data_IF_103798334271
#
_entry.id   IF_103798334271
#
_cell.length_a   1.000
_cell.length_b   1.000
_cell.length_c   1.000
_cell.angle_alpha   90.00
_cell.angle_beta   90.00
_cell.angle_gamma   90.00
#
_symmetry.space_group_name_H-M   'P 1'
#
loop_
_entity.id
_entity.type
_entity.pdbx_description
1 polymer ?
#
# COMPACT_ATOMS: atom_id res chain seq x y z
N UNK A 1 -6.84 25.67 -10.69
CA UNK A 1 -7.97 24.85 -10.16
C UNK A 1 -7.18 24.10 -8.76
N UNK A 2 -7.66 24.68 -7.49
CA UNK A 2 -7.29 23.95 -6.07
C UNK A 2 -7.77 22.31 -5.65
N UNK A 3 -6.70 21.62 -5.06
CA UNK A 3 -6.74 19.80 -5.12
C UNK A 3 -8.41 19.80 -4.74
N UNK A 4 -8.59 20.59 -3.29
CA UNK A 4 -10.38 19.78 -3.10
C UNK A 4 -11.16 20.28 -4.15
N UNK A 5 -11.47 21.45 -5.17
CA UNK A 5 -12.26 22.04 -5.84
C UNK A 5 -11.94 20.59 -6.77
N UNK A 6 -10.97 20.07 -7.78
CA UNK A 6 -10.75 19.34 -8.42
C UNK A 6 -10.75 17.96 -7.95
N UNK A 7 -11.42 17.43 -6.03
CA UNK A 7 -11.59 16.35 -6.29
C UNK A 7 -13.59 16.16 -5.97
N UNK A 8 -13.80 17.51 -5.73
CA UNK A 8 -15.02 17.68 -5.65
C UNK A 8 -15.98 17.47 -7.07
N UNK A 9 -15.27 17.93 -7.87
CA UNK A 9 -15.92 17.64 -9.57
C UNK A 9 -15.36 16.25 -9.92
N UNK A 10 -14.28 16.18 -9.88
CA UNK A 10 -14.10 14.19 -10.18
C UNK A 10 -15.35 13.82 -9.63
N UNK A 11 -15.60 14.10 -8.42
CA UNK A 11 -16.83 13.04 -7.29
C UNK A 11 -17.65 13.06 -8.74
N UNK A 12 -18.49 14.30 -8.52
CA UNK A 12 -19.33 14.73 -9.54
C UNK A 12 -19.42 13.75 -10.36
N UNK A 13 -18.64 14.10 -11.62
CA UNK A 13 -18.37 13.50 -12.75
C UNK A 13 -18.51 11.97 -12.48
N UNK A 14 -17.74 11.25 -12.10
CA UNK A 14 -17.72 9.57 -12.05
C UNK A 14 -19.00 9.12 -11.28
N UNK A 15 -19.86 9.99 -10.50
CA UNK A 15 -21.16 9.95 -9.67
C UNK A 15 -21.97 10.22 -10.85
N UNK A 16 -21.79 10.61 -12.15
CA UNK A 16 -23.14 10.72 -13.10
C UNK A 16 -22.98 9.80 -14.16
N UNK A 17 -21.32 8.91 -13.96
CA UNK A 17 -21.15 7.72 -14.83
C UNK A 17 -20.42 8.22 -16.03
N UNK A 18 -19.65 9.33 -15.98
CA UNK A 18 -19.05 9.71 -16.69
C UNK A 18 -17.60 8.69 -16.66
N UNK A 19 -17.10 8.30 -17.82
CA UNK A 19 -15.68 7.60 -18.44
C UNK A 19 -14.64 8.12 -17.26
N UNK A 20 -13.52 7.45 -17.04
CA UNK A 20 -12.35 7.81 -16.40
C UNK A 20 -11.09 8.70 -17.49
N UNK A 21 -11.10 8.26 -18.25
CA UNK A 21 -10.88 8.63 -19.65
C UNK A 21 -11.24 10.37 -19.76
N UNK A 22 -12.92 9.93 -20.44
CA UNK A 22 -12.99 11.43 -20.31
C UNK A 22 -13.48 12.79 -19.35
N UNK A 23 -13.35 12.32 -17.77
CA UNK A 23 -13.24 13.13 -16.20
C UNK A 23 -12.17 13.92 -16.89
N UNK A 24 -11.29 12.77 -17.07
CA UNK A 24 -9.59 13.35 -17.01
C UNK A 24 -9.51 14.22 -18.62
N UNK A 25 -10.12 14.05 -19.62
CA UNK A 25 -10.06 15.11 -20.25
C UNK A 25 -10.46 16.62 -20.07
N UNK A 26 -12.01 16.12 -19.60
CA UNK A 26 -12.49 17.52 -19.63
C UNK A 26 -11.80 18.73 -17.96
N UNK A 27 -11.16 17.89 -17.05
CA UNK A 27 -10.51 18.44 -16.53
C UNK A 27 -9.25 18.98 -16.50
N UNK A 28 -8.35 18.67 -17.47
CA UNK A 28 -7.22 18.50 -17.80
C UNK A 28 -6.74 20.18 -18.76
N UNK A 29 -5.69 20.82 -18.21
CA UNK A 29 -5.82 22.47 -18.59
C UNK A 29 -6.51 23.01 -17.59
N UNK A 30 -7.36 22.71 -16.66
CA UNK A 30 -7.77 23.70 -15.68
C UNK A 30 -7.02 24.37 -14.58
N UNK A 31 -5.28 24.33 -14.82
CA UNK A 31 -4.22 24.98 -13.90
C UNK A 31 -3.67 23.31 -12.75
N UNK A 32 -4.30 22.13 -12.87
CA UNK A 32 -3.63 21.47 -12.27
C UNK A 32 -2.58 20.63 -12.98
N UNK A 33 -1.50 20.17 -13.00
CA UNK A 33 -0.40 19.13 -13.35
C UNK A 33 -1.64 17.78 -14.05
N UNK A 34 -1.94 17.64 -14.73
CA UNK A 34 -2.68 15.99 -15.37
C UNK A 34 -2.01 14.86 -14.50
N UNK A 35 -0.84 14.79 -13.87
CA UNK A 35 -0.07 13.95 -13.14
C UNK A 35 -0.70 13.76 -11.91
N UNK A 36 -0.92 14.76 -11.08
CA UNK A 36 -1.96 14.59 -10.12
C UNK A 36 -3.29 14.52 -10.22
N UNK A 37 -3.93 14.92 -11.20
CA UNK A 37 -5.68 14.59 -12.08
C UNK A 37 -5.87 13.23 -11.93
N UNK A 38 -4.47 12.69 -12.24
CA UNK A 38 -4.91 11.11 -12.94
C UNK A 38 -4.45 10.20 -11.58
N UNK A 39 -3.73 10.82 -10.87
CA UNK A 39 -3.72 10.05 -9.51
C UNK A 39 -4.71 10.25 -8.81
N UNK A 40 -5.15 11.18 -8.70
CA UNK A 40 -6.45 11.39 -7.63
C UNK A 40 -7.84 10.34 -8.66
N UNK A 41 -7.95 10.53 -9.40
CA UNK A 41 -8.96 9.63 -10.13
C UNK A 41 -8.78 8.04 -10.34
N UNK A 42 -7.08 7.57 -10.31
CA UNK A 42 -6.70 6.08 -10.07
C UNK A 42 -6.42 5.87 -8.91
N UNK A 43 -6.32 7.08 -7.45
CA UNK A 43 -6.49 6.39 -6.42
C UNK A 43 -8.15 6.31 -5.83
N UNK A 44 -9.05 6.12 -6.52
CA UNK A 44 -10.30 6.14 -6.17
C UNK A 44 -10.63 4.59 -6.17
N UNK A 45 -10.42 3.79 -5.40
CA UNK A 45 -11.19 2.18 -5.24
C UNK A 45 -12.26 2.02 -6.24
N UNK A 46 -12.48 1.41 -6.67
CA UNK A 46 -13.93 0.97 -7.35
C UNK A 46 -14.72 -0.02 -6.41
N UNK A 47 -15.54 0.72 -5.89
CA UNK A 47 -16.35 0.04 -5.13
C UNK A 47 -16.83 -1.74 -5.25
N UNK A 48 -17.08 -1.74 -6.57
CA UNK A 48 -17.38 -3.18 -6.63
C UNK A 48 -15.84 -3.82 -7.18
N UNK A 49 -14.89 -3.46 -7.23
CA UNK A 49 -13.29 -4.11 -6.76
C UNK A 49 -13.18 -4.75 -5.26
N UNK A 50 -13.50 -3.45 -4.79
CA UNK A 50 -13.43 -3.35 -3.41
C UNK A 50 -14.15 -5.08 -2.66
N UNK A 51 -15.68 -5.20 -3.07
CA UNK A 51 -16.41 -6.39 -3.15
C UNK A 51 -15.83 -7.54 -3.59
N UNK A 52 -15.54 -7.43 -4.58
CA UNK A 52 -14.87 -8.77 -5.19
C UNK A 52 -13.09 -9.30 -4.74
N UNK A 53 -12.84 -8.12 -4.00
CA UNK A 53 -11.65 -9.12 -3.71
C UNK A 53 -11.43 -8.27 -1.56
N UNK A 54 -13.07 -8.02 -1.51
CA UNK A 54 -13.10 -7.62 0.21
C UNK A 54 -11.93 -9.26 1.19
N UNK A 55 -11.90 -10.49 0.15
CA UNK A 55 -11.04 -11.57 1.51
C UNK A 55 -10.05 -11.00 1.51
N UNK A 56 -9.07 -10.11 0.48
CA UNK A 56 -7.98 -10.48 0.28
C UNK A 56 -7.31 -9.09 1.03
N UNK A 57 -8.19 -8.12 1.09
CA UNK A 57 -8.16 -6.88 2.30
C UNK A 57 -8.62 -7.63 3.42
N UNK A 58 -9.44 -8.08 3.79
CA UNK A 58 -9.46 -8.97 4.95
C UNK A 58 -7.82 -9.47 5.65
N UNK A 59 -7.75 -10.23 4.96
CA UNK A 59 -6.03 -10.98 5.23
C UNK A 59 -5.00 -10.29 4.85
N UNK A 60 -4.88 -9.14 4.51
CA UNK A 60 -3.73 -8.03 4.29
C UNK A 60 -4.31 -6.98 6.09
N UNK A 61 -5.34 -7.03 6.83
CA UNK A 61 -5.88 -6.27 7.75
C UNK A 61 -5.03 -7.43 8.67
N UNK A 62 -5.67 -9.22 8.30
CA UNK A 62 -5.11 -10.33 9.16
C UNK A 62 -3.67 -9.84 9.59
N UNK A 63 -2.88 -9.67 8.27
CA UNK A 63 -1.31 -9.91 8.27
C UNK A 63 -0.63 -8.81 9.20
N UNK A 64 -1.05 -7.88 8.56
CA UNK A 64 -1.28 -6.84 9.70
C UNK A 64 -1.23 -6.55 11.34
N UNK A 65 -2.31 -7.28 12.10
CA UNK A 65 -2.45 -7.13 13.25
C UNK A 65 -1.75 -8.19 13.88
N UNK A 66 -1.55 -9.82 12.62
CA UNK A 66 -0.60 -10.35 13.11
C UNK A 66 0.84 -9.80 13.35
N UNK A 67 1.18 -9.09 12.80
CA UNK A 67 2.74 -8.59 12.51
C UNK A 67 2.21 -7.61 13.93
N UNK A 68 1.62 -6.78 14.02
CA UNK A 68 1.53 -6.41 15.40
C UNK A 68 1.43 -6.72 16.67
N UNK A 69 0.77 -7.97 16.96
CA UNK A 69 0.97 -8.78 18.21
C UNK A 69 2.43 -9.33 17.95
N UNK A 70 3.17 -10.01 16.95
CA UNK A 70 4.35 -10.34 16.96
C UNK A 70 5.71 -9.10 17.61
N UNK A 71 5.08 -7.80 16.68
CA UNK A 71 6.35 -6.74 17.80
C UNK A 71 5.57 -6.59 19.01
N UNK A 72 4.42 -6.54 19.44
CA UNK A 72 4.11 -6.90 20.71
C UNK A 72 5.36 -7.67 21.72
N UNK A 73 5.04 -8.56 21.22
CA UNK A 73 5.62 -9.95 21.80
C UNK A 73 6.95 -9.93 22.06
N UNK A 74 7.56 -9.66 20.56
CA UNK A 74 9.37 -9.25 20.75
C UNK A 74 9.34 -8.22 21.43
N UNK A 75 9.00 -6.85 21.43
CA UNK A 75 9.50 -5.98 22.27
C UNK A 75 8.94 -6.23 23.95
N UNK A 76 8.04 -7.60 24.39
CA UNK A 76 8.00 -7.93 25.65
C UNK A 76 9.19 -8.67 25.96
N UNK A 77 9.79 -9.70 24.70
CA UNK A 77 10.66 -10.25 25.13
C UNK A 77 12.43 -9.66 25.14
N UNK A 78 12.43 -8.52 24.68
CA UNK A 78 13.06 -8.09 25.20
C UNK A 78 13.31 -6.82 26.29
N UNK A 79 11.82 -6.55 26.73
CA UNK A 79 12.13 -6.13 28.26
C UNK A 79 12.28 -6.51 29.21
N UNK A 80 11.66 -8.13 29.38
CA UNK A 80 12.28 -9.50 30.17
C UNK A 80 13.46 -9.93 30.27
N UNK A 81 13.96 -10.00 28.79
CA UNK A 81 15.82 -9.94 28.04
C UNK A 81 16.90 -9.08 29.19
N UNK A 82 16.14 -8.01 29.43
CA UNK A 82 16.97 -7.13 30.39
C UNK A 82 17.71 -6.48 29.08
N UNK A 83 17.07 -6.35 27.60
CA UNK A 83 17.75 -5.46 26.79
C UNK A 83 17.02 -4.00 27.01
N UNK A 84 17.90 -3.04 27.84
CA UNK A 84 17.48 -1.80 27.91
C UNK A 84 16.29 -0.80 27.48
N UNK A 85 15.62 -0.22 28.45
CA UNK A 85 14.47 0.53 28.70
C UNK A 85 14.09 1.22 27.33
N UNK A 86 15.45 1.90 26.91
CA UNK A 86 15.66 2.72 25.57
C UNK A 86 15.41 2.26 24.55
N UNK A 87 15.62 0.74 24.52
CA UNK A 87 15.78 -0.24 22.80
C UNK A 87 13.90 -0.54 23.17
N UNK A 88 13.87 -0.89 24.16
CA UNK A 88 12.08 -1.34 23.98
C UNK A 88 11.07 -0.30 23.91
N UNK A 89 11.54 1.17 24.43
CA UNK A 89 10.53 2.26 24.18
C UNK A 89 10.23 2.66 22.65
N UNK A 90 11.64 2.94 21.91
CA UNK A 90 12.19 3.47 20.53
C UNK A 90 11.21 2.30 19.73
N UNK A 91 11.35 1.11 19.88
CA UNK A 91 11.33 -0.28 18.99
C UNK A 91 9.83 -0.07 18.62
N UNK A 92 9.07 -0.35 20.25
CA UNK A 92 7.32 0.34 20.28
C UNK A 92 7.41 1.43 19.65
N UNK A 93 7.72 2.33 19.89
CA UNK A 93 7.27 3.87 19.74
C UNK A 93 7.30 3.84 18.13
N UNK A 94 8.20 2.60 17.27
CA UNK A 94 8.09 2.84 15.82
C UNK A 94 7.61 1.91 14.95
N UNK A 95 7.31 0.48 15.66
CA UNK A 95 6.68 -0.49 14.91
C UNK A 95 5.18 -0.67 15.21
N UNK A 96 4.74 -0.11 16.54
CA UNK A 96 3.17 0.04 16.49
C UNK A 96 2.29 0.93 15.94
N UNK A 97 2.60 2.47 15.97
CA UNK A 97 2.14 3.06 14.81
C UNK A 97 2.12 2.68 13.43
N UNK A 98 3.49 2.22 12.70
CA UNK A 98 4.08 1.68 11.19
C UNK A 98 2.82 0.41 11.56
N UNK A 99 2.22 -0.46 12.00
CA UNK A 99 1.47 -1.72 11.96
C UNK A 99 0.20 -0.90 11.71
N UNK A 100 -0.02 0.35 13.06
CA UNK A 100 -1.74 1.06 12.53
C UNK A 100 -1.70 1.48 11.55
N UNK A 101 -0.79 2.23 10.93
CA UNK A 101 -0.87 2.49 9.63
C UNK A 101 -1.34 1.63 8.52
N UNK A 102 -0.60 0.19 8.37
CA UNK A 102 -0.63 -0.47 7.55
C UNK A 102 -2.44 -0.90 7.38
N UNK A 103 -2.82 -1.52 8.72
CA UNK A 103 -4.20 -1.63 8.88
C UNK A 103 -4.94 -0.68 8.81
N UNK A 104 -5.06 0.14 9.14
CA UNK A 104 -5.49 1.34 8.32
C UNK A 104 -5.71 1.65 6.92
N UNK A 105 -4.12 1.75 6.23
CA UNK A 105 -4.32 1.94 5.16
C UNK A 105 -4.87 0.49 4.14
N UNK A 106 -4.68 -0.79 4.46
CA UNK A 106 -5.44 -1.61 3.51
C UNK A 106 -7.15 -1.48 3.60
N UNK A 107 -7.54 -1.15 5.39
CA UNK A 107 -9.05 -1.38 5.49
C UNK A 107 -9.24 0.06 4.88
N UNK A 108 -8.53 1.30 4.82
CA UNK A 108 -9.51 2.35 4.08
C UNK A 108 -9.27 2.42 2.59
N UNK A 109 -8.46 1.19 1.78
CA UNK A 109 -8.44 1.05 0.69
C UNK A 109 -6.89 2.18 -0.05
N UNK A 110 -6.54 2.32 0.88
CA UNK A 110 -5.22 3.03 0.17
C UNK A 110 -4.25 2.53 -0.51
N UNK A 111 -4.02 3.45 -1.78
CA UNK A 111 -3.24 2.72 -2.61
C UNK A 111 -1.11 3.05 -2.49
N UNK A 112 -1.12 3.99 -1.53
CA UNK A 112 0.14 4.50 -0.51
C UNK A 112 0.19 3.46 0.17
N UNK A 113 -0.75 3.19 1.31
CA UNK A 113 -0.21 2.18 1.92
C UNK A 113 0.87 0.07 1.78
N UNK A 114 -0.12 0.16 0.40
CA UNK A 114 0.54 -1.02 -0.13
C UNK A 114 1.82 -0.70 -0.67
N UNK A 115 1.89 0.50 -1.58
CA UNK A 115 3.62 1.03 -1.75
C UNK A 115 4.21 1.10 -0.71
N UNK A 116 3.94 1.63 0.40
CA UNK A 116 4.89 1.98 1.49
C UNK A 116 5.37 0.69 2.20
N UNK A 117 4.00 -0.41 2.33
CA UNK A 117 4.64 -1.85 2.76
C UNK A 117 5.73 -2.38 1.61
N UNK A 118 5.31 -2.59 0.75
CA UNK A 118 6.62 -2.89 -0.37
C UNK A 118 7.65 -2.28 -0.34
N UNK A 119 7.85 -0.84 -0.37
CA UNK A 119 9.21 -0.28 -0.35
C UNK A 119 9.84 -0.69 1.35
N UNK A 120 8.84 -0.65 2.49
CA UNK A 120 9.70 -1.11 3.71
C UNK A 120 10.20 -2.42 3.58
N UNK A 121 9.43 -3.23 3.37
CA UNK A 121 10.14 -5.02 3.02
C UNK A 121 10.88 -4.99 2.10
N UNK A 122 11.07 -3.99 0.92
CA UNK A 122 12.40 -4.22 0.07
C UNK A 122 13.36 -3.74 0.66
N UNK A 123 13.48 -2.37 1.68
CA UNK A 123 14.32 -2.34 2.29
C UNK A 123 14.81 -3.12 3.72
N UNK A 124 14.38 -3.94 3.67
CA UNK A 124 14.69 -4.67 4.77
C UNK A 124 15.61 -6.28 4.17
N UNK A 125 15.23 -6.40 2.79
CA UNK A 125 15.84 -7.34 2.44
C UNK A 125 17.38 -7.69 2.21
N UNK A 126 18.54 -6.40 2.11
CA UNK A 126 19.83 -6.55 2.02
C UNK A 126 20.01 -6.85 3.24
N UNK A 127 19.30 -6.38 5.03
CA UNK A 127 19.60 -7.04 6.00
C UNK A 127 19.08 -8.80 6.17
N UNK A 128 18.53 -9.06 5.98
CA UNK A 128 17.83 -10.35 5.20
C UNK A 128 18.84 -11.17 4.56
N UNK A 129 19.68 -10.85 3.76
CA UNK A 129 20.46 -11.69 3.08
C UNK A 129 22.03 -11.80 3.43
N UNK A 130 22.43 -10.33 4.25
CA UNK A 130 23.25 -10.50 4.93
C UNK A 130 23.30 -11.43 6.45
N UNK A 131 22.36 -11.56 6.68
CA UNK A 131 22.28 -12.36 8.09
C UNK A 131 22.04 -14.16 7.33
N UNK A 132 21.79 -14.60 5.97
CA UNK A 132 22.26 -15.18 5.32
C UNK A 132 23.47 -16.18 6.15
N UNK A 133 24.50 -15.18 5.77
CA UNK A 133 25.92 -15.66 5.66
C UNK A 133 26.41 -15.75 7.42
N UNK A 134 25.56 -15.39 8.05
CA UNK A 134 25.83 -15.48 9.24
C UNK A 134 24.80 -16.74 10.22
N UNK A 135 23.85 -16.77 9.64
CA UNK A 135 22.81 -18.08 10.75
C UNK A 135 21.79 -18.40 9.17
N UNK A 136 21.98 -18.83 8.71
CA UNK A 136 21.13 -19.74 7.42
C UNK A 136 20.35 -20.22 7.67
N UNK A 137 19.87 -21.19 9.12
CA UNK A 137 18.82 -21.50 9.72
C UNK A 137 17.76 -20.60 10.24
N UNK A 138 18.20 -19.47 10.79
CA UNK A 138 17.25 -18.67 11.06
C UNK A 138 16.83 -17.21 10.10
N UNK A 139 17.75 -16.98 8.81
CA UNK A 139 17.65 -16.50 8.18
C UNK A 139 17.25 -16.87 7.11
N UNK A 140 17.12 -17.95 6.44
CA UNK A 140 15.94 -18.80 5.20
C UNK A 140 14.29 -18.31 5.54
N UNK A 141 13.82 -18.86 6.66
CA UNK A 141 12.28 -18.70 6.73
C UNK A 141 11.75 -17.24 7.06
N UNK A 142 12.83 -16.40 7.45
CA UNK A 142 12.59 -15.24 7.46
C UNK A 142 12.29 -14.72 6.17
N UNK A 143 13.44 -14.79 5.25
CA UNK A 143 13.04 -14.26 3.95
C UNK A 143 12.16 -15.01 3.15
N UNK A 144 12.03 -15.95 3.39
CA UNK A 144 10.83 -16.64 2.15
C UNK A 144 9.82 -16.21 2.52
N UNK A 145 9.42 -16.06 4.14
CA UNK A 145 7.93 -15.01 4.23
C UNK A 145 8.19 -13.76 4.03
N UNK A 146 9.19 -12.79 3.95
CA UNK A 146 9.23 -11.26 3.14
C UNK A 146 8.56 -11.62 1.93
N UNK A 147 9.62 -12.10 1.11
CA UNK A 147 9.07 -12.73 -0.28
C UNK A 147 7.86 -12.77 -0.60
N UNK A 148 7.20 -13.91 -0.14
CA UNK A 148 5.97 -14.20 -0.35
C UNK A 148 5.06 -12.90 0.04
N UNK A 149 5.52 -12.27 1.09
CA UNK A 149 4.46 -11.14 1.50
C UNK A 149 4.34 -9.99 0.93
N UNK A 150 5.44 -10.02 0.46
CA UNK A 150 5.88 -8.78 -0.99
C UNK A 150 5.36 -9.63 -1.90
N UNK A 151 5.26 -10.40 -2.71
CA UNK A 151 4.59 -10.49 -3.56
C UNK A 151 3.12 -10.96 -3.12
N UNK A 152 2.40 -11.01 -2.51
CA UNK A 152 0.87 -11.19 -1.85
C UNK A 152 0.69 -9.74 -1.84
N UNK A 153 1.18 -8.80 -1.40
CA UNK A 153 0.42 -7.65 -1.39
C UNK A 153 0.46 -6.54 -2.97
N UNK A 154 1.97 -7.12 -3.50
CA UNK A 154 2.35 -6.69 -4.88
C UNK A 154 0.43 -6.97 -5.69
N UNK A 155 0.77 -8.77 -5.39
CA UNK A 155 -0.68 -9.33 -6.27
C UNK A 155 -2.33 -8.83 -5.40
N UNK A 156 -2.06 -8.50 -4.37
CA UNK A 156 -3.54 -7.66 -4.01
C UNK A 156 -3.56 -6.66 -4.80
N UNK A 157 -2.51 -5.38 -4.51
CA UNK A 157 -2.47 -4.10 -4.88
C UNK A 157 -2.68 -4.38 -6.36
N UNK A 158 -2.23 -5.18 -7.37
CA UNK A 158 -2.35 -5.29 -9.27
C UNK A 158 -3.48 -5.54 -9.19
N UNK A 159 -4.57 -5.95 -8.69
CA UNK A 159 -6.18 -6.29 -8.25
C UNK A 159 -6.89 -5.63 -8.22
N UNK A 160 -6.33 -4.51 -7.31
CA UNK A 160 -7.54 -3.73 -6.57
C UNK A 160 -7.11 -2.11 -7.43
N UNK A 161 -6.01 -2.18 -7.88
CA UNK A 161 -5.34 -0.58 -8.72
C UNK A 161 -4.51 -1.10 -10.36
N UNK A 162 -5.87 -2.23 -11.43
CA UNK A 162 -4.88 -2.20 -12.26
C UNK A 162 -4.48 -1.32 -12.90
N UNK A 163 -4.87 0.28 -12.93
CA UNK A 163 -4.72 1.18 -13.24
C UNK A 163 -3.37 2.09 -12.98
N UNK A 164 -2.40 1.09 -12.67
CA UNK A 164 -1.17 1.41 -11.64
C UNK A 164 0.04 0.77 -12.08
N UNK A 165 0.91 0.77 -13.00
CA UNK A 165 2.06 0.02 -13.48
C UNK A 165 3.00 -0.38 -12.25
N UNK A 166 4.27 0.31 -11.99
CA UNK A 166 5.01 0.18 -10.88
C UNK A 166 4.54 0.92 -9.32
N UNK A 167 4.58 2.36 -9.98
CA UNK A 167 4.41 3.12 -8.59
C UNK A 167 3.61 4.26 -8.92
N UNK A 168 3.12 4.49 -10.09
CA UNK A 168 2.79 5.43 -10.73
C UNK A 168 1.33 5.38 -12.56
N UNK A 169 0.16 6.17 -12.30
CA UNK A 169 -0.86 5.59 -12.95
C UNK A 169 -0.45 5.26 -14.53
N UNK A 170 -0.89 3.90 -15.07
CA UNK A 170 -0.10 3.44 -15.71
C UNK A 170 -0.06 4.37 -17.43
N UNK A 171 0.38 4.38 -17.93
CA UNK A 171 0.54 5.58 -19.54
C UNK A 171 0.56 4.45 -20.68
N UNK A 172 -0.58 4.46 -21.59
CA UNK A 172 -0.28 3.68 -22.58
C UNK A 172 -0.10 4.77 -24.12
N UNK A 173 0.56 5.49 -24.91
CA UNK A 173 0.83 5.88 -25.90
C UNK A 173 0.49 7.04 -25.12
N UNK A 174 1.13 7.50 -24.22
CA UNK A 174 1.40 9.44 -24.12
C UNK A 174 0.18 9.55 -23.05
N UNK A 175 -1.23 9.26 -23.06
CA UNK A 175 -2.59 8.88 -22.34
C UNK A 175 -2.56 8.02 -21.06
N UNK A 176 -3.21 8.78 -20.25
CA UNK A 176 -3.34 7.99 -18.90
C UNK A 176 -4.48 6.80 -18.94
N UNK A 177 -3.77 5.25 -19.40
CA UNK A 177 -4.57 4.36 -19.50
C UNK A 177 -5.82 3.72 -18.38
N UNK A 178 -6.79 4.06 -18.10
CA UNK A 178 -7.82 3.48 -17.19
C UNK A 178 -8.24 2.39 -17.62
N UNK A 179 -8.07 1.01 -17.01
CA UNK A 179 -8.54 -0.29 -17.37
C UNK A 179 -10.21 -0.18 -17.24
N UNK A 180 -10.94 0.62 -18.27
CA UNK A 180 -12.24 0.43 -18.88
C UNK A 180 -12.67 -1.00 -19.19
N UNK A 181 -13.59 -1.53 -18.31
CA UNK A 181 -14.10 -2.38 -18.36
C UNK A 181 -14.78 -2.67 -19.86
N UNK A 182 -14.38 -3.79 -20.36
CA UNK A 182 -15.43 -4.63 -21.02
C UNK A 182 -16.49 -5.13 -20.23
#
# INVERSE_FOLDING_TARGET
MNRKEAKTRIAVLLSAGTRKADTLAELSGQGLKDRVLAHLIASRPDPERCRKNKVHVRILIALGIAQLVISLMLAYYFFVSGAGNVLVTVFLALTVPLSLLFIWGFATHRVGAYHAFIVLSLLQIPKAVADLGRDPAAALPSLAITVVLVGYVWFVRTRLFPDYGWFTPRKVEGRYAFVERA
#
